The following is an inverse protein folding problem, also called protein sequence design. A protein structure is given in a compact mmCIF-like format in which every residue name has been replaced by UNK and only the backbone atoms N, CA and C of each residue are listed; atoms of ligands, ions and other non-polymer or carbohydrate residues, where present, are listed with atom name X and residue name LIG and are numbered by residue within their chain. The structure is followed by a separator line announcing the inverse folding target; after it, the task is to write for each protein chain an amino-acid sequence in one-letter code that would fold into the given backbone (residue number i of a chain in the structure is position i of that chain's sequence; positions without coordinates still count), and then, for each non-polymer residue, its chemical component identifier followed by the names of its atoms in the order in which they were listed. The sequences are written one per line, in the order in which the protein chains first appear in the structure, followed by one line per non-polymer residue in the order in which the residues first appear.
data_IF_429624269886
#
_entry.id   IF_429624269886
#
_cell.length_a   1.000
_cell.length_b   1.000
_cell.length_c   1.000
_cell.angle_alpha   90.00
_cell.angle_beta   90.00
_cell.angle_gamma   90.00
#
_symmetry.space_group_name_H-M   'P 1'
#
loop_
_entity.id
_entity.type
_entity.pdbx_description
1 polymer ?
#
# COMPACT_ATOMS: atom_id res chain seq x y z
N UNK A 1 26.55 13.73 15.92
CA UNK A 1 25.90 13.25 17.38
C UNK A 1 26.05 12.24 17.26
N UNK A 2 26.87 10.89 17.09
CA UNK A 2 26.33 9.65 16.77
C UNK A 2 25.76 9.16 18.24
N UNK A 3 24.55 8.71 18.29
CA UNK A 3 23.83 7.71 18.94
C UNK A 3 24.67 6.15 19.23
N UNK A 4 24.93 5.93 20.31
CA UNK A 4 25.74 4.87 21.24
C UNK A 4 24.70 3.60 20.57
N UNK A 5 24.87 2.73 19.85
CA UNK A 5 23.89 1.88 19.33
C UNK A 5 23.02 0.85 20.60
N UNK A 6 24.12 0.40 21.17
CA UNK A 6 24.43 -0.12 22.86
C UNK A 6 22.89 0.05 23.63
N UNK A 7 22.33 1.78 23.51
CA UNK A 7 21.76 2.78 24.35
C UNK A 7 20.24 2.52 23.24
N UNK A 8 20.18 2.23 22.30
CA UNK A 8 18.74 1.99 21.48
C UNK A 8 18.49 0.75 21.61
N UNK A 9 17.10 0.93 21.98
CA UNK A 9 16.40 -0.82 22.48
C UNK A 9 15.42 -0.63 21.21
N UNK A 10 15.20 -1.56 20.11
CA UNK A 10 14.24 -1.88 19.42
C UNK A 10 13.00 -3.24 19.60
N UNK A 11 11.87 -2.55 19.34
CA UNK A 11 11.03 -3.56 20.15
C UNK A 11 9.84 -3.43 19.18
N UNK A 12 8.75 -4.65 19.04
CA UNK A 12 8.07 -4.71 18.42
C UNK A 12 6.64 -4.39 19.54
N UNK A 13 5.44 -3.68 19.18
CA UNK A 13 4.61 -3.50 20.26
C UNK A 13 3.72 -4.91 20.35
N UNK A 14 3.99 -5.82 20.44
CA UNK A 14 3.27 -7.15 20.72
C UNK A 14 4.59 -7.73 21.84
N UNK A 15 5.52 -7.05 22.35
CA UNK A 15 6.57 -7.90 23.09
C UNK A 15 5.85 -6.70 24.27
N UNK A 16 5.85 -7.83 25.14
CA UNK A 16 5.41 -6.62 26.37
C UNK A 16 6.54 -5.90 27.15
N UNK A 17 7.24 -5.18 27.15
CA UNK A 17 8.13 -4.22 27.30
C UNK A 17 7.44 -3.42 28.46
N UNK A 18 7.96 -2.72 29.51
CA UNK A 18 8.08 -1.92 30.09
C UNK A 18 9.08 -0.64 29.77
N UNK A 19 8.61 0.63 29.69
CA UNK A 19 9.21 1.76 28.93
C UNK A 19 9.33 3.02 29.88
N UNK A 20 8.77 2.74 31.10
CA UNK A 20 8.77 3.81 32.32
C UNK A 20 10.06 4.21 32.65
N UNK A 21 11.52 3.71 32.66
CA UNK A 21 12.72 3.64 32.68
C UNK A 21 13.11 4.65 31.51
N UNK A 22 12.52 4.38 30.54
CA UNK A 22 13.23 5.47 29.04
C UNK A 22 13.13 6.99 29.40
N UNK A 23 14.46 7.34 29.15
CA UNK A 23 14.09 8.57 28.79
C UNK A 23 13.04 9.24 27.26
N UNK A 24 13.72 8.71 26.03
CA UNK A 24 12.95 8.18 25.16
C UNK A 24 12.23 7.90 24.61
N UNK A 25 11.31 7.40 23.73
CA UNK A 25 10.58 6.72 22.81
C UNK A 25 10.51 7.42 21.48
N UNK A 26 10.36 6.42 20.15
CA UNK A 26 10.24 7.02 19.27
C UNK A 26 9.16 6.37 18.39
N UNK A 27 8.49 5.99 18.08
CA UNK A 27 7.22 5.43 17.48
C UNK A 27 6.84 5.76 16.10
N UNK A 28 7.68 4.73 15.20
CA UNK A 28 6.86 4.55 13.78
C UNK A 28 6.01 3.86 13.44
N UNK A 29 4.99 4.57 12.07
CA UNK A 29 3.82 4.49 12.43
C UNK A 29 2.68 4.61 13.22
N UNK A 30 3.22 5.77 13.01
CA UNK A 30 2.36 6.63 14.79
C UNK A 30 1.11 6.74 14.75
N UNK A 31 0.51 6.40 13.37
CA UNK A 31 -1.21 6.26 12.91
C UNK A 31 -1.49 5.01 13.68
N UNK A 32 -0.79 4.40 14.29
CA UNK A 32 -1.50 3.02 15.61
C UNK A 32 -1.52 3.00 16.77
N UNK A 33 -0.43 4.57 17.29
CA UNK A 33 -0.34 4.56 18.36
C UNK A 33 -1.97 4.80 18.95
N UNK A 34 -2.92 4.98 18.63
CA UNK A 34 -4.32 4.83 19.49
C UNK A 34 -4.89 3.69 20.14
N UNK A 35 -3.73 2.85 19.38
CA UNK A 35 -4.45 1.08 19.65
C UNK A 35 -4.16 1.01 20.91
N UNK A 36 -5.39 0.20 21.81
CA UNK A 36 -5.18 -0.17 23.57
C UNK A 36 -3.50 -0.56 23.84
N UNK A 37 -2.84 -1.49 22.89
CA UNK A 37 -1.78 -1.79 23.11
C UNK A 37 -0.53 -0.81 23.57
N UNK A 38 -0.45 -0.25 22.03
CA UNK A 38 0.63 0.60 21.82
C UNK A 38 0.41 1.60 22.59
N UNK A 39 -0.74 2.38 22.69
CA UNK A 39 -1.46 3.91 23.59
C UNK A 39 -0.54 3.22 25.25
N UNK A 40 -0.93 1.89 25.71
CA UNK A 40 -0.51 1.44 26.92
C UNK A 40 1.26 2.31 27.25
N UNK A 41 1.70 1.35 26.08
CA UNK A 41 3.57 1.32 26.27
C UNK A 41 3.82 2.84 25.84
N UNK A 42 3.21 3.25 24.83
CA UNK A 42 3.91 4.50 24.63
C UNK A 42 3.55 5.80 25.90
N UNK A 43 2.54 5.20 26.93
CA UNK A 43 2.24 6.22 28.05
C UNK A 43 3.06 5.37 29.35
N UNK A 44 3.57 4.44 29.23
CA UNK A 44 4.53 4.38 30.44
C UNK A 44 5.68 4.86 30.18
N UNK A 45 5.92 5.18 29.01
CA UNK A 45 6.91 6.47 28.77
C UNK A 45 7.02 7.53 29.61
N UNK A 46 7.72 7.79 31.00
CA UNK A 46 7.84 9.37 31.10
C UNK A 46 8.46 10.07 30.40
N UNK A 47 9.66 9.95 29.50
CA UNK A 47 10.42 10.54 28.84
C UNK A 47 9.84 11.33 27.68
N UNK A 48 10.46 11.80 26.85
CA UNK A 48 9.94 12.67 25.61
C UNK A 48 9.74 11.27 24.16
N UNK A 49 8.36 11.70 23.62
CA UNK A 49 7.67 11.03 22.94
C UNK A 49 7.34 11.58 21.51
N UNK A 50 8.32 10.94 20.73
CA UNK A 50 7.67 11.12 18.95
C UNK A 50 7.24 9.99 18.42
N UNK A 51 6.42 9.93 17.74
CA UNK A 51 5.16 9.39 16.39
C UNK A 51 6.37 10.19 14.95
N UNK A 52 6.55 9.30 14.31
CA UNK A 52 6.44 9.34 13.00
C UNK A 52 5.66 8.50 11.80
N UNK A 53 4.79 9.27 10.89
CA UNK A 53 4.06 8.48 9.82
C UNK A 53 4.21 9.65 8.64
N UNK A 54 3.88 8.95 7.73
CA UNK A 54 3.65 9.46 6.13
C UNK A 54 2.30 10.07 6.03
N UNK A 55 1.02 9.61 6.63
CA UNK A 55 0.05 9.90 7.06
C UNK A 55 -0.66 9.84 8.35
N UNK A 56 -0.43 10.52 9.20
CA UNK A 56 -0.53 10.08 10.66
C UNK A 56 -2.47 10.22 10.72
N UNK A 57 -3.16 11.24 10.01
CA UNK A 57 -4.25 11.57 10.35
C UNK A 57 -5.21 10.77 9.18
N UNK A 58 -6.57 10.57 10.07
CA UNK A 58 -7.36 9.78 9.37
C UNK A 58 -9.01 10.48 9.27
N UNK A 59 -9.72 9.89 8.56
CA UNK A 59 -11.21 10.59 8.76
C UNK A 59 -11.61 10.20 9.88
N UNK A 60 -10.89 9.59 11.36
CA UNK A 60 -11.70 9.91 12.43
C UNK A 60 -11.17 10.54 13.86
N UNK A 61 -11.58 12.11 13.67
CA UNK A 61 -11.48 13.15 14.88
C UNK A 61 -11.00 12.58 16.05
N UNK A 62 -11.43 11.25 16.31
CA UNK A 62 -11.59 11.01 17.63
C UNK A 62 -10.21 10.53 18.12
N UNK A 63 -9.78 9.54 17.07
CA UNK A 63 -8.38 9.32 16.98
C UNK A 63 -7.37 9.87 17.20
N UNK A 64 -7.95 10.85 15.99
CA UNK A 64 -6.82 11.99 15.84
C UNK A 64 -6.29 12.85 16.76
N UNK A 65 -7.22 13.18 17.74
CA UNK A 65 -7.15 13.59 19.14
C UNK A 65 -6.59 12.88 20.08
N UNK A 66 -6.59 11.56 20.13
CA UNK A 66 -5.57 10.71 20.78
C UNK A 66 -4.61 11.04 20.62
N UNK A 67 -4.43 10.77 19.00
CA UNK A 67 -2.53 10.96 18.61
C UNK A 67 -2.34 11.86 19.06
N UNK A 68 -2.91 13.06 19.23
CA UNK A 68 -2.11 14.52 19.59
C UNK A 68 -1.92 14.13 21.31
N UNK A 69 -2.44 13.60 21.66
CA UNK A 69 -2.79 13.84 23.21
C UNK A 69 -1.24 12.50 23.38
N UNK A 70 -1.43 11.91 22.73
CA UNK A 70 -0.34 10.82 23.38
C UNK A 70 1.29 11.28 22.83
N UNK A 71 1.82 12.47 21.64
CA UNK A 71 2.64 13.00 21.54
C UNK A 71 2.58 14.42 21.89
N UNK A 72 1.99 15.16 22.54
CA UNK A 72 1.66 16.00 23.52
C UNK A 72 1.60 17.51 22.58
N UNK A 73 1.15 17.16 21.12
CA UNK A 73 0.17 18.07 20.34
C UNK A 73 1.30 19.07 20.19
N UNK A 74 2.24 18.71 19.94
CA UNK A 74 3.59 19.34 18.86
C UNK A 74 3.37 18.15 17.83
N UNK A 75 3.80 19.02 16.55
CA UNK A 75 3.27 18.98 15.56
C UNK A 75 4.26 19.61 13.79
N UNK A 76 5.39 18.60 13.66
CA UNK A 76 5.94 19.17 12.52
C UNK A 76 5.66 18.47 11.50
N UNK A 77 5.56 19.03 10.11
CA UNK A 77 5.36 18.20 8.64
C UNK A 77 6.49 18.77 7.82
N UNK A 78 7.08 18.02 7.22
CA UNK A 78 7.69 18.24 6.08
C UNK A 78 7.39 17.90 5.00
N UNK A 79 7.06 19.21 4.86
CA UNK A 79 6.56 19.58 2.84
C UNK A 79 7.08 19.19 2.19
N UNK A 80 6.48 18.77 0.59
CA UNK A 80 6.91 17.97 -0.31
C UNK A 80 8.34 18.58 -1.09
N UNK A 81 8.14 20.05 -0.92
CA UNK A 81 8.70 21.79 -1.53
C UNK A 81 10.10 20.96 -0.81
N UNK A 82 10.36 20.36 0.75
CA UNK A 82 11.41 20.83 1.26
C UNK A 82 12.34 19.62 0.92
N UNK A 83 11.53 18.47 0.84
CA UNK A 83 11.87 17.21 -0.14
C UNK A 83 12.36 17.13 -1.36
N UNK A 84 12.90 18.17 -2.23
CA UNK A 84 13.52 18.16 -3.32
C UNK A 84 14.78 17.64 -3.54
N UNK A 85 15.07 16.36 -4.52
CA UNK A 85 16.65 16.23 -4.66
C UNK A 85 16.27 14.82 -3.63
N UNK A 86 15.21 14.67 -2.61
CA UNK A 86 15.00 13.37 -1.81
C UNK A 86 14.50 12.03 -2.60
N UNK A 87 13.10 12.82 -3.42
CA UNK A 87 11.97 11.73 -4.39
C UNK A 87 12.62 11.75 -5.65
N UNK A 88 12.36 11.16 -6.37
CA UNK A 88 12.33 10.76 -7.86
C UNK A 88 10.85 11.90 -8.55
N UNK A 89 10.98 12.62 -9.93
CA UNK A 89 9.60 12.38 -10.70
C UNK A 89 9.22 11.44 -10.61
N UNK A 90 7.70 11.17 -10.62
CA UNK A 90 7.12 10.32 -11.43
C UNK A 90 5.67 10.46 -12.08
N UNK A 91 5.77 10.01 -13.59
CA UNK A 91 4.65 10.04 -14.44
C UNK A 91 3.34 8.58 -13.82
N UNK A 92 2.22 9.29 -13.98
CA UNK A 92 1.01 8.58 -13.40
C UNK A 92 0.58 8.53 -14.92
N UNK A 93 0.02 7.60 -15.41
CA UNK A 93 -0.43 6.68 -16.42
C UNK A 93 -2.14 6.20 -15.87
N UNK A 94 -3.25 6.76 -16.40
CA UNK A 94 -4.43 6.14 -15.79
C UNK A 94 -5.18 5.26 -16.97
N UNK A 95 -5.23 4.49 -16.86
CA UNK A 95 -5.58 3.12 -17.91
C UNK A 95 -7.03 3.47 -17.94
N UNK A 96 -7.80 3.35 -18.45
CA UNK A 96 -9.29 3.43 -18.50
C UNK A 96 -10.17 1.91 -18.41
N UNK A 97 -10.12 1.40 -18.01
CA UNK A 97 -11.15 0.03 -17.87
C UNK A 97 -12.25 -0.13 -17.93
N UNK A 98 -13.05 -0.11 -18.97
CA UNK A 98 -14.62 -0.15 -19.28
C UNK A 98 -15.27 -1.36 -19.55
N UNK A 99 -16.25 -1.68 -18.77
CA UNK A 99 -16.85 -3.24 -19.38
C UNK A 99 -18.58 -3.23 -19.00
N UNK A 100 -19.53 -2.60 -19.86
CA UNK A 100 -20.77 -2.34 -19.44
C UNK A 100 -21.31 -3.42 -18.77
N UNK A 101 -21.31 -5.22 -19.33
CA UNK A 101 -21.61 -5.68 -18.87
C UNK A 101 -21.31 -6.44 -17.47
N UNK A 102 -20.18 -5.79 -16.66
CA UNK A 102 -19.22 -6.43 -15.94
C UNK A 102 -19.88 -5.78 -14.28
N UNK A 103 -20.73 -4.41 -14.45
CA UNK A 103 -21.78 -3.79 -13.94
C UNK A 103 -22.68 -4.80 -12.98
N UNK A 104 -23.79 -5.18 -14.23
CA UNK A 104 -24.41 -6.09 -13.76
C UNK A 104 -24.06 -7.79 -12.74
N UNK A 105 -23.11 -8.18 -13.15
CA UNK A 105 -22.52 -9.14 -12.70
C UNK A 105 -21.54 -9.04 -11.62
N UNK A 106 -21.42 -7.78 -11.05
CA UNK A 106 -20.68 -7.38 -9.98
C UNK A 106 -22.05 -7.12 -8.50
N UNK A 107 -23.23 -6.47 -9.45
CA UNK A 107 -23.90 -6.32 -8.32
C UNK A 107 -24.87 -7.75 -7.63
N UNK A 108 -25.18 -8.66 -8.98
CA UNK A 108 -25.63 -9.85 -8.64
C UNK A 108 -25.06 -10.33 -7.68
N UNK A 109 -23.87 -10.37 -7.94
CA UNK A 109 -22.48 -11.01 -7.08
C UNK A 109 -22.78 -10.57 -5.51
N UNK A 110 -22.81 -9.14 -5.61
CA UNK A 110 -23.15 -8.73 -4.14
C UNK A 110 -24.23 -8.76 -3.17
N UNK A 111 -25.37 -9.07 -4.08
CA UNK A 111 -26.71 -9.19 -3.74
C UNK A 111 -26.13 -10.67 -2.89
N UNK A 112 -25.83 -11.90 -3.96
CA UNK A 112 -25.78 -13.18 -3.14
C UNK A 112 -24.50 -13.10 -2.21
N UNK A 113 -23.23 -12.57 -1.95
CA UNK A 113 -22.85 -12.51 -0.97
C UNK A 113 -23.23 -11.83 0.48
N UNK A 114 -23.62 -10.90 0.18
CA UNK A 114 -25.15 -9.99 1.25
C UNK A 114 -25.72 -11.30 1.81
N UNK A 115 -26.76 -11.89 1.15
CA UNK A 115 -28.18 -12.79 1.08
C UNK A 115 -27.48 -13.88 2.07
N UNK A 116 -25.72 -14.48 1.90
CA UNK A 116 -25.59 -15.69 2.46
C UNK A 116 -24.67 -15.20 3.51
N UNK A 117 -24.59 -13.94 3.89
CA UNK A 117 -23.67 -13.77 5.06
C UNK A 117 -24.74 -12.67 6.01
N UNK A 118 -25.67 -12.04 6.24
CA UNK A 118 -26.15 -11.62 6.69
C UNK A 118 -27.05 -12.05 7.94
N UNK A 119 -27.12 -13.68 7.61
CA UNK A 119 -27.74 -14.06 8.64
C UNK A 119 -26.60 -14.96 9.89
N UNK A 120 -25.23 -14.81 9.74
CA UNK A 120 -24.46 -14.92 11.08
C UNK A 120 -23.25 -14.14 11.03
N UNK A 121 -23.17 -13.32 10.48
CA UNK A 121 -22.42 -11.70 10.85
C UNK A 121 -22.69 -10.49 11.43
N UNK A 122 -22.55 -10.63 12.83
CA UNK A 122 -23.01 -9.76 13.87
C UNK A 122 -22.28 -8.40 13.35
N UNK A 123 -22.52 -7.16 12.12
CA UNK A 123 -22.00 -5.99 11.47
C UNK A 123 -23.34 -5.25 11.37
N UNK A 124 -23.07 -4.45 11.04
CA UNK A 124 -24.60 -3.47 10.66
C UNK A 124 -24.06 -3.66 9.24
N UNK A 125 -25.37 -3.80 8.49
CA UNK A 125 -25.77 -4.45 6.88
C UNK A 125 -25.19 -3.40 6.23
N UNK A 126 -24.82 -1.93 6.32
CA UNK A 126 -24.23 -0.88 5.75
C UNK A 126 -22.82 -1.58 5.46
N UNK A 127 -22.34 -1.65 6.42
CA UNK A 127 -21.15 -2.45 6.52
C UNK A 127 -20.69 -3.15 5.90
N UNK A 128 -21.73 -4.28 6.02
CA UNK A 128 -21.51 -5.86 5.17
C UNK A 128 -21.50 -6.05 3.46
N UNK A 129 -23.04 -5.00 3.57
CA UNK A 129 -23.08 -4.71 2.14
C UNK A 129 -21.54 -3.69 1.26
N UNK A 130 -20.96 -2.32 2.03
CA UNK A 130 -19.86 -2.34 1.38
C UNK A 130 -19.03 -3.15 1.46
N UNK A 131 -18.46 -4.27 2.51
CA UNK A 131 -17.57 -5.61 2.38
C UNK A 131 -17.73 -5.97 0.87
N UNK A 132 -19.20 -6.74 0.78
CA UNK A 132 -19.45 -7.39 0.11
C UNK A 132 -19.22 -6.36 -1.37
N UNK A 133 -19.38 -5.57 -1.76
CA UNK A 133 -19.12 -4.55 -2.73
C UNK A 133 -17.81 -4.89 -2.91
N UNK A 134 -17.01 -4.26 -2.58
CA UNK A 134 -15.76 -4.26 -2.59
C UNK A 134 -14.93 -5.81 -3.02
N UNK A 135 -15.44 -6.41 -2.51
CA UNK A 135 -15.04 -8.11 -2.66
C UNK A 135 -15.70 -8.31 -4.00
N UNK A 136 -16.73 -8.48 -4.28
CA UNK A 136 -17.48 -8.24 -5.74
C UNK A 136 -16.82 -7.48 -6.71
N UNK A 137 -16.39 -5.99 -6.46
CA UNK A 137 -15.47 -5.37 -7.79
C UNK A 137 -14.38 -6.26 -7.65
N UNK A 138 -13.25 -6.96 -6.66
CA UNK A 138 -12.49 -7.82 -6.33
C UNK A 138 -12.28 -8.54 -7.26
N UNK A 139 -13.28 -8.98 -6.93
CA UNK A 139 -13.14 -10.76 -7.84
C UNK A 139 -13.52 -10.45 -9.42
N UNK A 140 -14.67 -10.31 -9.51
CA UNK A 140 -15.10 -9.59 -10.90
C UNK A 140 -14.25 -9.06 -11.80
N UNK A 141 -14.44 -7.21 -11.21
CA UNK A 141 -13.78 -6.49 -12.00
C UNK A 141 -12.74 -6.33 -12.19
N UNK A 142 -11.69 -7.19 -11.20
CA UNK A 142 -10.13 -6.67 -11.52
C UNK A 142 -9.40 -8.48 -11.17
N UNK A 143 -9.56 -9.18 -10.47
CA UNK A 143 -9.29 -11.13 -10.98
C UNK A 143 -9.73 -11.27 -12.27
N UNK A 144 -11.09 -10.85 -12.35
CA UNK A 144 -11.30 -11.97 -13.62
C UNK A 144 -11.89 -11.33 -15.40
N UNK A 145 -11.15 -9.77 -14.80
CA UNK A 145 -11.56 -8.67 -15.77
C UNK A 145 -9.87 -9.46 -16.52
N UNK A 146 -9.99 -9.56 -17.87
CA UNK A 146 -8.87 -11.00 -18.40
C UNK A 146 -8.46 -9.25 -19.53
N UNK A 147 -9.06 -8.39 -20.00
CA UNK A 147 -8.54 -7.43 -20.67
C UNK A 147 -7.72 -6.14 -19.92
N UNK A 148 -8.77 -6.10 -18.91
CA UNK A 148 -7.46 -5.50 -17.80
C UNK A 148 -6.61 -5.93 -17.34
N UNK A 149 -6.44 -7.27 -17.52
CA UNK A 149 -5.39 -7.83 -16.82
C UNK A 149 -4.24 -8.21 -17.85
N UNK A 150 -4.52 -8.25 -19.06
CA UNK A 150 -4.06 -7.76 -20.43
C UNK A 150 -3.48 -7.05 -20.25
N UNK A 151 -3.96 -5.63 -20.20
CA UNK A 151 -3.22 -4.33 -20.32
C UNK A 151 -2.18 -4.31 -19.54
N UNK A 152 -2.33 -4.63 -17.85
CA UNK A 152 -1.22 -4.60 -16.85
C UNK A 152 -0.18 -5.58 -17.18
N UNK A 153 -0.12 -6.48 -17.16
CA UNK A 153 0.79 -7.77 -18.06
C UNK A 153 1.19 -6.95 -19.15
N UNK A 154 0.67 -6.48 -20.19
CA UNK A 154 1.42 -5.38 -20.94
C UNK A 154 2.46 -4.88 -20.64
N UNK A 155 2.00 -3.39 -19.58
CA UNK A 155 2.81 -2.34 -19.48
C UNK A 155 3.91 -3.12 -18.43
N UNK A 156 4.24 -4.07 -17.95
CA UNK A 156 4.91 -4.75 -17.07
C UNK A 156 5.63 -5.53 -17.63
N UNK A 157 5.72 -6.46 -18.77
CA UNK A 157 6.59 -6.88 -19.82
C UNK A 157 7.48 -6.12 -20.13
N UNK A 158 6.93 -4.70 -21.23
CA UNK A 158 7.57 -3.44 -21.45
C UNK A 158 8.43 -2.85 -20.67
N UNK A 159 8.40 -2.51 -19.03
CA UNK A 159 9.25 -1.99 -18.79
C UNK A 159 10.25 -3.31 -18.07
N UNK A 160 9.85 -4.50 -18.00
CA UNK A 160 10.70 -5.35 -17.25
C UNK A 160 11.59 -6.08 -18.73
N UNK A 161 11.12 -5.49 -19.96
CA UNK A 161 12.21 -6.00 -21.07
C UNK A 161 13.21 -4.97 -21.16
N UNK A 162 12.94 -4.14 -20.52
CA UNK A 162 13.64 -2.62 -20.09
C UNK A 162 14.66 -2.69 -19.61
N UNK A 163 14.59 -3.78 -19.06
CA UNK A 163 15.36 -3.80 -17.26
C UNK A 163 15.50 -2.54 -16.41
N UNK A 164 14.13 -2.48 -16.17
CA UNK A 164 13.21 -1.24 -15.58
C UNK A 164 12.72 -2.09 -14.74
N UNK A 165 13.68 -1.87 -12.98
CA UNK A 165 12.70 -2.93 -12.03
C UNK A 165 11.32 -3.10 -11.78
N UNK A 166 10.29 -3.59 -11.67
CA UNK A 166 8.87 -3.46 -12.34
C UNK A 166 7.98 -4.04 -11.24
N UNK A 167 7.15 -3.58 -10.18
CA UNK A 167 6.68 -3.79 -9.18
C UNK A 167 4.89 -4.06 -9.56
N UNK A 168 4.78 -5.41 -9.97
CA UNK A 168 3.32 -5.25 -9.67
C UNK A 168 2.41 -5.80 -8.84
N UNK A 169 1.63 -4.87 -8.25
CA UNK A 169 0.52 -5.23 -6.96
C UNK A 169 -0.76 -5.38 -7.57
N UNK A 170 -1.05 -6.84 -6.73
CA UNK A 170 -2.03 -7.22 -7.50
C UNK A 170 -2.81 -7.59 -5.95
N UNK A 171 -4.14 -7.90 -6.16
CA UNK A 171 -5.48 -7.88 -5.09
C UNK A 171 -5.43 -9.62 -4.19
N UNK A 172 -5.01 -10.12 -4.84
CA UNK A 172 -5.01 -11.83 -4.74
C UNK A 172 -3.82 -12.79 -5.10
N UNK A 173 -3.64 -13.49 -4.70
CA UNK A 173 -2.09 -14.65 -4.56
C UNK A 173 -2.54 -14.75 -6.15
N UNK A 174 -3.65 -15.80 -6.61
CA UNK A 174 -4.30 -16.33 -7.76
C UNK A 174 -4.08 -15.55 -8.89
N UNK A 175 -4.40 -13.94 -8.73
CA UNK A 175 -4.17 -13.10 -9.87
C UNK A 175 -2.59 -12.86 -10.06
N UNK A 176 -2.18 -13.06 -8.77
CA UNK A 176 -0.27 -12.86 -8.97
C UNK A 176 0.25 -13.96 -9.69
N UNK A 177 -0.10 -14.83 -9.33
CA UNK A 177 0.32 -16.56 -9.88
C UNK A 177 0.15 -16.85 -11.50
N UNK A 178 -1.07 -16.07 -11.93
CA UNK A 178 -1.20 -15.75 -13.09
C UNK A 178 -0.35 -14.66 -13.73
N UNK A 179 0.08 -13.58 -12.82
CA UNK A 179 0.72 -12.71 -13.84
C UNK A 179 2.04 -13.68 -13.64
N UNK A 180 3.15 -14.20 -12.59
CA UNK A 180 3.73 -15.22 -12.65
C UNK A 180 4.51 -16.20 -13.95
N UNK A 181 3.01 -16.78 -14.07
CA UNK A 181 3.31 -17.39 -15.48
C UNK A 181 3.04 -17.21 -16.70
N UNK A 182 2.33 -15.88 -16.80
CA UNK A 182 2.61 -15.02 -18.30
C UNK A 182 3.46 -14.41 -18.55
N UNK A 183 4.20 -13.73 -17.59
CA UNK A 183 5.96 -12.79 -17.44
C UNK A 183 6.87 -13.47 -17.08
N UNK A 184 7.81 -13.22 -18.61
CA UNK A 184 9.03 -14.15 -18.24
C UNK A 184 9.75 -13.69 -17.41
N UNK A 185 10.36 -14.63 -16.63
CA UNK A 185 11.36 -14.08 -15.78
C UNK A 185 10.84 -13.57 -14.01
N UNK A 186 9.33 -13.33 -14.12
CA UNK A 186 8.21 -12.85 -12.79
C UNK A 186 8.55 -13.66 -11.85
N UNK A 187 8.82 -13.16 -10.67
CA UNK A 187 8.44 -14.10 -9.53
C UNK A 187 7.14 -13.15 -8.25
N UNK A 188 5.93 -14.22 -8.26
CA UNK A 188 5.65 -13.71 -7.66
C UNK A 188 6.01 -13.89 -5.69
N UNK A 189 5.63 -12.96 -4.55
CA UNK A 189 5.50 -13.60 -3.30
C UNK A 189 4.56 -12.98 -2.66
N UNK A 190 3.87 -13.75 -1.56
CA UNK A 190 2.92 -13.50 -0.88
C UNK A 190 3.15 -13.90 0.37
N UNK A 191 2.04 -13.57 1.44
CA UNK A 191 2.21 -14.27 2.91
C UNK A 191 2.58 -15.81 3.19
N UNK A 192 1.99 -16.58 2.52
CA UNK A 192 2.54 -17.95 2.01
C UNK A 192 4.07 -18.86 1.87
N UNK A 193 4.74 -17.72 1.03
CA UNK A 193 6.17 -18.18 0.82
C UNK A 193 7.04 -17.82 2.57
N UNK A 194 7.37 -18.88 2.33
CA UNK A 194 8.59 -18.68 3.84
C UNK A 194 9.97 -17.52 3.95
N UNK A 195 9.49 -16.73 4.91
CA UNK A 195 10.35 -15.42 5.41
C UNK A 195 11.12 -15.48 4.59
N UNK A 196 12.55 -16.43 4.62
CA UNK A 196 13.38 -16.56 4.23
C UNK A 196 13.73 -16.17 2.13
N UNK A 197 12.68 -17.33 1.56
CA UNK A 197 12.63 -17.34 0.56
C UNK A 197 12.30 -15.68 0.27
N UNK A 198 11.43 -15.61 1.02
CA UNK A 198 11.09 -13.70 0.23
C UNK A 198 12.26 -12.88 0.59
N UNK A 199 12.89 -13.07 1.86
CA UNK A 199 14.28 -12.34 1.47
C UNK A 199 15.14 -12.43 0.55
N UNK A 200 15.26 -13.54 -0.19
CA UNK A 200 16.28 -14.26 -1.04
C UNK A 200 15.23 -13.25 -2.51
N UNK A 201 14.11 -13.66 -2.40
CA UNK A 201 14.08 -13.24 -3.77
C UNK A 201 14.09 -11.17 -3.64
N UNK A 202 13.58 -10.59 -2.62
CA UNK A 202 13.89 -9.59 -2.42
C UNK A 202 15.65 -8.94 -2.77
N UNK A 203 16.01 -9.61 -2.31
CA UNK A 203 18.06 -9.34 -2.38
C UNK A 203 18.25 -9.52 -4.08
N UNK A 204 17.79 -10.33 -4.75
CA UNK A 204 17.74 -11.24 -5.92
C UNK A 204 16.94 -9.58 -6.99
N UNK A 205 15.74 -9.07 -6.72
CA UNK A 205 15.41 -7.71 -7.12
C UNK A 205 15.93 -6.49 -6.94
N UNK A 206 16.57 -6.62 -5.91
CA UNK A 206 17.90 -5.33 -5.38
C UNK A 206 19.08 -5.31 -6.05
N UNK A 207 19.01 -6.36 -6.47
CA UNK A 207 20.43 -6.93 -7.54
C UNK A 207 20.21 -6.62 -9.16
N UNK A 208 18.96 -6.38 -9.29
CA UNK A 208 18.60 -6.58 -10.95
C UNK A 208 18.57 -8.33 -11.37
N UNK A 209 18.88 -8.58 -10.48
CA UNK A 209 18.23 -10.08 -11.30
C UNK A 209 17.36 -11.01 -11.60
N UNK A 210 16.62 -10.49 -10.82
CA UNK A 210 14.32 -10.52 -10.85
C UNK A 210 14.49 -8.84 -11.39
N UNK A 211 13.52 -8.92 -12.60
CA UNK A 211 13.29 -7.46 -13.11
C UNK A 211 11.64 -6.90 -12.79
N UNK A 212 10.97 -7.99 -12.92
CA UNK A 212 9.58 -8.43 -12.64
C UNK A 212 8.98 -8.83 -11.08
N UNK A 213 8.62 -8.16 -10.00
CA UNK A 213 8.61 -8.43 -8.55
C UNK A 213 6.48 -8.85 -9.04
N UNK A 214 6.36 -9.27 -7.99
CA UNK A 214 4.98 -9.37 -8.04
C UNK A 214 4.21 -9.63 -6.53
N UNK A 215 3.66 -8.78 -5.64
CA UNK A 215 3.18 -9.24 -4.63
C UNK A 215 1.83 -8.69 -4.57
N UNK A 216 1.08 -9.25 -3.24
CA UNK A 216 -0.27 -9.14 -2.83
C UNK A 216 0.22 -8.23 -1.57
N UNK A 217 -0.73 -7.76 -0.91
CA UNK A 217 -0.44 -6.64 0.27
C UNK A 217 0.34 -6.87 1.50
N UNK A 218 1.36 -7.57 1.25
CA UNK A 218 2.78 -8.01 1.63
C UNK A 218 3.43 -6.90 1.33
N UNK A 219 3.33 -6.07 0.49
CA UNK A 219 3.80 -5.25 -0.36
C UNK A 219 3.37 -3.78 0.74
N UNK A 220 2.40 -3.65 1.30
CA UNK A 220 2.18 -2.97 2.42
C UNK A 220 3.28 -2.27 3.71
N UNK A 221 3.62 -3.68 3.92
CA UNK A 221 4.40 -4.02 5.30
C UNK A 221 5.91 -3.80 5.29
N UNK A 222 6.53 -2.93 4.93
CA UNK A 222 8.17 -3.09 5.68
C UNK A 222 8.74 -3.33 3.98
N UNK A 223 8.60 -3.75 3.20
CA UNK A 223 9.24 -4.14 1.75
C UNK A 223 9.76 -2.56 1.45
N UNK A 224 11.44 -2.69 1.78
CA UNK A 224 12.61 -1.87 1.12
C UNK A 224 12.77 -2.29 -0.04
N UNK A 225 12.18 -1.46 -1.24
CA UNK A 225 12.36 -1.74 -2.52
C UNK A 225 12.99 -0.27 -3.27
N UNK A 226 14.07 0.71 -2.90
CA UNK A 226 14.78 1.48 -3.20
C UNK A 226 14.90 1.16 -5.11
N UNK A 227 14.43 0.61 -5.67
CA UNK A 227 14.80 0.06 -6.81
C UNK A 227 13.84 0.13 -8.13
N UNK A 228 12.57 0.42 -7.29
CA UNK A 228 10.67 0.32 -8.22
C UNK A 228 10.81 1.28 -9.13
N UNK A 229 11.42 0.95 -10.58
CA UNK A 229 11.38 2.04 -11.74
C UNK A 229 9.80 2.31 -12.29
N UNK A 230 9.12 1.18 -11.77
CA UNK A 230 7.77 1.01 -12.83
C UNK A 230 6.95 0.06 -11.67
N UNK A 231 5.78 0.54 -11.42
CA UNK A 231 4.84 0.47 -10.39
C UNK A 231 3.55 0.16 -11.09
N UNK A 232 3.21 -0.68 -11.30
CA UNK A 232 1.85 -1.27 -11.64
C UNK A 232 0.61 -1.98 -10.60
N UNK A 233 -0.35 -1.02 -10.46
CA UNK A 233 -1.51 -0.60 -9.82
C UNK A 233 -2.69 -1.62 -10.11
N UNK A 234 -2.23 -2.69 -9.71
CA UNK A 234 -3.57 -3.76 -10.34
C UNK A 234 -4.66 -4.23 -9.45
N UNK A 235 -4.32 -4.04 -8.08
CA UNK A 235 -4.68 -3.91 -6.91
C UNK A 235 -5.97 -3.09 -6.88
N UNK A 236 -6.28 -1.78 -7.13
CA UNK A 236 -7.56 -1.01 -6.58
C UNK A 236 -7.27 -0.46 -5.38
N UNK A 237 -8.64 0.21 -5.27
CA UNK A 237 -9.04 0.11 -3.60
C UNK A 237 -8.95 1.64 -3.43
N UNK A 238 -9.76 1.46 -2.32
CA UNK A 238 -10.06 3.24 -1.51
C UNK A 238 -9.01 3.80 -0.58
N UNK A 239 -8.06 3.12 -0.18
CA UNK A 239 -7.19 3.56 0.66
C UNK A 239 -6.01 4.58 0.16
N UNK A 240 -6.33 6.04 0.92
CA UNK A 240 -5.37 6.83 0.61
C UNK A 240 -3.91 6.56 0.70
N UNK A 241 -3.56 6.20 2.29
CA UNK A 241 -2.75 5.62 2.39
C UNK A 241 -1.86 4.44 2.53
N UNK A 242 -2.47 3.95 1.63
CA UNK A 242 -2.09 2.16 0.89
C UNK A 242 -1.56 2.85 -0.38
N UNK A 243 -2.24 3.70 -1.20
CA UNK A 243 -1.91 4.28 -2.38
C UNK A 243 -0.84 5.40 -2.11
N UNK A 244 -0.59 5.86 -1.50
CA UNK A 244 0.64 7.12 -0.63
C UNK A 244 1.57 6.16 -0.34
N UNK A 245 1.66 5.01 0.27
CA UNK A 245 3.03 4.26 0.84
C UNK A 245 3.35 3.64 -0.46
N UNK A 246 2.24 3.16 -0.96
CA UNK A 246 2.84 2.29 -1.85
C UNK A 246 3.35 3.02 -3.49
N UNK A 247 2.91 3.92 -3.85
CA UNK A 247 3.62 5.40 -4.58
C UNK A 247 4.73 6.11 -3.99
N UNK A 248 5.05 6.02 -2.93
CA UNK A 248 6.12 6.60 -2.30
C UNK A 248 7.24 5.57 -2.62
N UNK A 249 7.08 4.33 -2.69
CA UNK A 249 8.28 3.26 -2.73
C UNK A 249 8.36 3.68 -4.04
N UNK A 250 7.86 3.87 -4.97
CA UNK A 250 8.61 4.24 -6.61
C UNK A 250 9.18 5.57 -6.68
N UNK A 251 8.55 6.31 -5.60
CA UNK A 251 9.23 8.05 -5.95
C UNK A 251 10.21 7.75 -4.88
N UNK A 252 11.15 6.41 -4.49
CA UNK A 252 12.59 6.11 -3.90
C UNK A 252 13.28 6.81 -4.85
N UNK A 253 14.77 7.39 -4.55
CA UNK A 253 15.72 8.12 -5.20
C UNK A 253 16.49 6.67 -4.87
N UNK A 254 17.15 6.38 -6.71
CA UNK A 254 18.04 5.19 -6.40
C UNK A 254 19.17 5.84 -7.06
N UNK A 255 20.42 5.33 -7.37
CA UNK A 255 21.89 5.44 -8.20
C UNK A 255 21.55 5.54 -9.55
N UNK A 256 20.97 6.14 -10.57
CA UNK A 256 20.48 5.91 -12.00
C UNK A 256 18.94 6.42 -12.35
N UNK A 257 18.60 6.70 -11.15
CA UNK A 257 16.92 6.49 -10.71
C UNK A 257 16.56 8.28 -10.85
N UNK A 258 16.33 8.89 -11.74
CA UNK A 258 15.54 10.23 -11.11
C UNK A 258 14.57 10.61 -11.42
N UNK A 259 13.49 9.00 -12.47
CA UNK A 259 12.14 8.98 -13.06
C UNK A 259 11.71 7.47 -12.36
N UNK A 260 9.88 7.82 -12.50
CA UNK A 260 9.39 6.35 -11.80
C UNK A 260 7.79 6.98 -12.53
N UNK A 261 7.92 5.50 -12.97
CA UNK A 261 6.45 5.01 -13.70
C UNK A 261 5.26 4.89 -12.84
N UNK A 262 4.30 5.07 -12.55
CA UNK A 262 3.33 4.49 -11.87
C UNK A 262 1.91 4.20 -13.10
N UNK A 263 1.90 2.92 -13.24
CA UNK A 263 0.38 2.35 -14.34
C UNK A 263 -0.80 2.54 -13.20
N UNK A 264 -1.46 3.00 -13.22
CA UNK A 264 -3.15 2.75 -12.53
C UNK A 264 -4.37 3.10 -13.41
N UNK A 265 -5.38 2.11 -13.06
CA UNK A 265 -6.65 1.65 -13.58
C UNK A 265 -7.89 3.10 -12.88
N UNK A 266 -8.48 3.57 -13.89
CA UNK A 266 -9.61 4.40 -13.60
C UNK A 266 -10.60 3.19 -14.19
N UNK A 267 -11.55 2.34 -13.10
CA UNK A 267 -11.81 0.98 -13.27
C UNK A 267 -13.58 1.88 -13.12
N UNK A 268 -13.90 1.89 -14.50
CA UNK A 268 -14.88 2.84 -14.87
C UNK A 268 -16.27 1.67 -14.94
N UNK A 269 -16.08 0.71 -15.17
CA UNK A 269 -17.33 -0.69 -14.65
C UNK A 269 -18.03 -0.51 -13.78
N UNK A 270 -17.60 0.27 -12.69
CA UNK A 270 -18.96 0.18 -11.65
C UNK A 270 -18.70 1.62 -10.93
N UNK A 271 -19.72 2.36 -10.15
CA UNK A 271 -19.46 3.24 -9.61
C UNK A 271 -18.80 3.79 -8.56
N UNK A 272 -18.72 2.53 -7.09
CA UNK A 272 -17.79 2.20 -6.24
C UNK A 272 -16.16 2.62 -6.54
N UNK A 273 -15.70 1.09 -8.05
CA UNK A 273 -14.81 1.13 -8.64
C UNK A 273 -13.98 2.86 -8.77
N UNK A 274 -14.68 3.40 -10.02
CA UNK A 274 -14.52 4.28 -10.26
C UNK A 274 -14.15 5.56 -8.93
N UNK A 275 -15.28 5.69 -8.33
CA UNK A 275 -14.55 6.61 -6.73
C UNK A 275 -13.45 6.27 -5.98
N UNK A 276 -13.22 4.75 -5.79
CA UNK A 276 -12.23 4.56 -5.31
C UNK A 276 -10.81 5.07 -6.32
N UNK A 277 -11.04 5.24 -7.48
CA UNK A 277 -10.02 5.73 -8.77
C UNK A 277 -9.55 7.12 -8.18
N UNK A 278 -10.94 8.16 -8.56
CA UNK A 278 -10.95 9.43 -8.16
C UNK A 278 -10.27 9.90 -6.94
N UNK A 279 -10.32 8.86 -5.72
CA UNK A 279 -9.25 9.16 -4.54
C UNK A 279 -7.98 8.95 -4.81
N UNK A 280 -7.75 7.70 -5.79
CA UNK A 280 -6.17 7.66 -5.47
C UNK A 280 -5.33 8.84 -6.75
N UNK A 281 -6.01 8.95 -7.61
CA UNK A 281 -6.20 10.32 -8.25
C UNK A 281 -5.62 11.32 -7.53
N UNK A 282 -6.35 11.98 -6.70
CA UNK A 282 -6.43 12.65 -5.73
C UNK A 282 -5.17 12.72 -4.81
N UNK A 283 -4.39 11.49 -4.71
CA UNK A 283 -3.43 11.34 -3.64
C UNK A 283 -2.10 11.11 -4.57
N UNK A 284 -1.65 11.14 -6.00
CA UNK A 284 -1.13 11.46 -7.00
C UNK A 284 -0.60 13.04 -7.14
N UNK A 285 -1.98 13.44 -7.34
CA UNK A 285 -1.68 14.70 -7.23
C UNK A 285 -0.98 15.52 -6.00
N UNK A 286 -1.58 14.98 -4.77
CA UNK A 286 -1.13 15.46 -3.37
C UNK A 286 0.25 15.39 -3.34
N UNK A 287 0.65 14.13 -4.18
CA UNK A 287 2.30 13.73 -3.83
C UNK A 287 3.11 14.20 -5.70
N UNK A 288 2.59 15.07 -5.90
CA UNK A 288 2.89 16.07 -7.27
C UNK A 288 3.84 15.31 -8.26
N UNK A 289 3.04 14.20 -8.63
CA UNK A 289 2.91 13.01 -9.52
C UNK A 289 2.53 13.95 -10.92
N UNK A 290 3.23 13.57 -11.73
CA UNK A 290 2.51 14.36 -13.59
C UNK A 290 1.66 12.88 -14.04
N UNK A 291 0.49 13.73 -14.52
CA UNK A 291 -0.06 12.85 -15.07
C UNK A 291 0.14 12.99 -16.85
N UNK A 292 0.46 11.33 -17.52
CA UNK A 292 0.44 11.08 -18.86
C UNK A 292 -0.71 11.13 -19.64
#
# INVERSE_FOLDING_TARGET
VGVDPTRVDVRCPHESVDFSSKKLIIVDEAKHAPATTWKRIIESCKGLRFGFDATPWSDDGERNEELRKLFRGNQFEIKREELQGVLAHATVYMHSASDKGLQQKIDDHIEMLFNDRKRYMRIKHAELRAMCAWEAITEIGICKNMDRNGMAAAMASASGGSKCPTLVLVPRVTLGMWFASLLSGAVCIHSKVPKKVRANVMDAFRKGDIQILIATSLADEGLDLPNVHTLVMVSGGRSAQKTIQRASRALRRAPGKDHAIIHDFRDTFHPLAEAHAKKRIKCYKELGCHFA
#
